data_IF_467184075750
#
_entry.id   IF_467184075750
#
_cell.length_a   1.000
_cell.length_b   1.000
_cell.length_c   1.000
_cell.angle_alpha   90.00
_cell.angle_beta   90.00
_cell.angle_gamma   90.00
#
_symmetry.space_group_name_H-M   'P 1'
#
loop_
_entity.id
_entity.type
_entity.pdbx_description
1 polymer ?
#
# COMPACT_ATOMS: atom_id res chain seq x y z
N UNK A 1 13.04 4.47 11.76
CA UNK A 1 13.05 5.89 11.02
C UNK A 1 11.78 4.74 10.02
N UNK A 2 11.01 5.96 10.30
CA UNK A 2 9.40 5.53 9.23
C UNK A 2 9.57 5.58 8.11
N UNK A 3 9.20 4.68 7.34
CA UNK A 3 9.05 4.52 6.20
C UNK A 3 7.47 4.02 5.97
N UNK A 4 7.07 4.35 4.65
CA UNK A 4 5.72 3.84 4.27
C UNK A 4 6.26 2.93 2.70
N UNK A 5 5.44 1.84 2.82
CA UNK A 5 5.61 1.03 1.36
C UNK A 5 3.98 1.16 0.66
N UNK A 6 4.28 1.16 -0.23
CA UNK A 6 3.24 1.83 -0.96
C UNK A 6 3.37 0.52 -2.11
N UNK A 7 1.72 -0.22 -2.13
CA UNK A 7 1.70 -1.29 -2.44
C UNK A 7 0.86 -1.06 -3.60
N UNK A 8 1.40 -1.25 -4.75
CA UNK A 8 0.44 -0.81 -6.19
C UNK A 8 -0.28 -2.28 -6.98
N UNK A 9 -1.61 -1.62 -7.69
CA UNK A 9 -2.12 -2.76 -8.81
C UNK A 9 -2.15 -2.13 -9.73
N UNK A 10 -2.04 -2.80 -11.08
CA UNK A 10 -2.02 -2.51 -12.22
C UNK A 10 -3.18 -3.32 -13.33
N UNK A 11 -3.29 -3.01 -14.14
CA UNK A 11 -4.40 -4.40 -15.07
C UNK A 11 -3.89 -5.64 -15.61
N UNK A 12 -2.50 -5.75 -15.26
CA UNK A 12 -1.56 -7.29 -15.55
C UNK A 12 -1.56 -7.49 -13.92
N UNK A 13 -1.89 -7.03 -13.08
CA UNK A 13 -1.60 -7.70 -12.02
C UNK A 13 -3.30 -8.03 -11.12
N UNK A 14 -3.89 -7.28 -11.48
CA UNK A 14 -5.55 -7.54 -11.22
C UNK A 14 -5.64 -8.87 -12.10
N UNK A 15 -5.41 -8.44 -12.93
CA UNK A 15 -5.81 -10.09 -14.21
C UNK A 15 -5.26 -11.21 -13.69
N UNK A 16 -4.13 -11.50 -13.00
CA UNK A 16 -3.27 -12.45 -12.83
C UNK A 16 -3.81 -12.71 -11.61
N UNK A 17 -4.41 -12.33 -10.36
CA UNK A 17 -5.22 -12.49 -9.50
C UNK A 17 -6.46 -13.35 -9.41
N UNK A 18 -7.45 -12.55 -10.33
CA UNK A 18 -8.42 -12.74 -11.18
C UNK A 18 -8.58 -14.29 -11.80
N UNK A 19 -7.36 -14.63 -12.10
CA UNK A 19 -7.50 -15.83 -12.80
C UNK A 19 -6.78 -16.96 -11.12
N UNK A 20 -6.07 -16.88 -10.15
CA UNK A 20 -5.91 -17.48 -9.53
C UNK A 20 -7.10 -18.53 -9.07
N UNK A 21 -7.19 -19.54 -8.46
CA UNK A 21 -7.86 -20.25 -7.56
C UNK A 21 -8.14 -20.08 -6.03
N UNK A 22 -9.16 -20.37 -5.62
CA UNK A 22 -9.50 -20.22 -4.38
C UNK A 22 -8.30 -20.46 -3.60
N UNK A 23 -7.97 -21.77 -3.52
CA UNK A 23 -6.50 -22.13 -2.57
C UNK A 23 -5.70 -21.27 -2.94
N UNK A 24 -5.07 -21.05 -4.02
CA UNK A 24 -4.15 -19.54 -4.77
C UNK A 24 -4.07 -18.67 -3.94
N UNK A 25 -5.48 -17.71 -4.14
CA UNK A 25 -5.77 -16.55 -2.82
C UNK A 25 -5.69 -17.15 -1.19
N UNK A 26 -5.97 -17.90 -1.59
CA UNK A 26 -5.72 -18.36 0.18
C UNK A 26 -4.40 -17.89 0.96
N UNK A 27 -3.19 -19.19 -0.31
CA UNK A 27 -1.52 -18.59 -0.12
C UNK A 27 -1.31 -17.54 0.12
N UNK A 28 -1.96 -17.02 -1.06
CA UNK A 28 -1.29 -15.35 -0.96
C UNK A 28 -1.31 -14.75 0.20
N UNK A 29 -2.96 -14.50 0.85
CA UNK A 29 -3.92 -14.07 1.79
C UNK A 29 -2.62 -13.90 3.39
N UNK A 30 -2.62 -16.09 3.28
CA UNK A 30 -1.53 -16.23 4.22
C UNK A 30 -0.25 -15.83 4.48
N UNK A 31 0.41 -15.90 3.22
CA UNK A 31 1.88 -15.34 2.55
C UNK A 31 2.18 -13.25 3.38
N UNK A 32 1.11 -13.05 3.15
CA UNK A 32 0.81 -11.81 3.83
C UNK A 32 0.97 -11.76 5.60
N UNK A 33 -0.27 -12.73 5.80
CA UNK A 33 -0.90 -12.56 7.17
C UNK A 33 0.83 -12.84 7.60
N UNK A 34 1.73 -13.48 7.15
CA UNK A 34 3.35 -14.32 7.85
C UNK A 34 4.12 -13.22 8.08
N UNK A 35 4.17 -12.38 6.89
CA UNK A 35 4.97 -11.36 6.81
C UNK A 35 4.64 -10.41 8.32
N UNK A 36 3.11 -9.72 7.94
CA UNK A 36 2.71 -9.14 9.55
C UNK A 36 3.02 -9.29 10.39
N UNK A 37 2.40 -10.59 10.82
CA UNK A 37 3.26 -11.04 12.16
C UNK A 37 4.61 -11.34 12.51
N UNK A 38 5.59 -11.70 10.94
CA UNK A 38 6.95 -11.34 11.70
C UNK A 38 7.29 -9.39 12.44
N UNK A 39 6.45 -8.90 11.31
CA UNK A 39 6.94 -7.21 11.66
C UNK A 39 5.99 -6.72 12.76
N UNK A 40 5.18 -7.32 12.83
CA UNK A 40 5.24 -7.21 14.74
C UNK A 40 5.58 -7.43 15.69
N UNK A 41 5.82 -8.73 15.49
CA UNK A 41 7.20 -9.46 16.34
C UNK A 41 8.82 -9.25 16.38
N UNK A 42 8.79 -8.64 15.46
CA UNK A 42 10.17 -7.61 15.26
C UNK A 42 9.92 -5.99 15.60
N UNK A 43 8.99 -5.40 16.02
CA UNK A 43 8.40 -4.25 16.69
C UNK A 43 8.72 -3.50 15.35
N UNK A 44 8.32 -4.00 14.11
CA UNK A 44 8.71 -2.82 13.28
C UNK A 44 7.16 -2.14 12.66
N UNK A 45 6.55 -3.33 12.71
CA UNK A 45 4.75 -3.07 12.02
C UNK A 45 4.17 -1.98 12.69
N UNK A 46 4.12 -1.15 12.66
CA UNK A 46 3.04 0.21 12.84
C UNK A 46 2.15 0.41 12.20
N UNK A 47 1.43 0.28 10.92
CA UNK A 47 -0.11 0.13 10.72
C UNK A 47 0.10 -0.25 9.17
N UNK A 48 -1.04 -1.31 9.09
CA UNK A 48 -0.82 -1.84 7.77
C UNK A 48 -2.41 -2.17 7.21
N UNK A 49 -2.79 -1.59 5.92
CA UNK A 49 -3.93 -1.96 5.54
C UNK A 49 -4.26 -2.46 4.18
N UNK A 50 -5.35 -3.05 3.77
CA UNK A 50 -5.50 -3.54 2.22
C UNK A 50 -6.60 -2.69 2.06
N UNK A 51 -6.30 -1.67 0.96
CA UNK A 51 -7.81 -0.95 0.61
C UNK A 51 -8.80 -1.10 -0.68
N UNK A 52 -10.06 -1.10 -0.47
CA UNK A 52 -10.95 -1.23 -1.39
C UNK A 52 -11.13 -0.64 -2.79
N UNK A 53 -11.52 -1.81 -3.82
CA UNK A 53 -11.18 -1.73 -5.13
C UNK A 53 -11.57 -0.12 -5.51
N UNK A 54 -10.78 0.64 -6.60
CA UNK A 54 -10.73 2.20 -6.49
C UNK A 54 -11.87 2.20 -6.90
N UNK A 55 -13.42 1.73 -7.17
CA UNK A 55 -14.77 1.92 -7.73
C UNK A 55 -15.50 2.17 -6.51
N UNK A 56 -14.66 2.07 -5.69
CA UNK A 56 -15.29 2.41 -4.00
C UNK A 56 -14.34 3.92 -4.00
N UNK A 57 -13.77 4.67 -4.42
CA UNK A 57 -13.15 5.53 -4.49
C UNK A 57 -13.73 7.03 -4.40
N UNK A 58 -13.39 7.98 -3.83
CA UNK A 58 -13.96 8.94 -4.30
C UNK A 58 -12.66 9.99 -4.25
N UNK A 59 -12.90 10.94 -5.46
CA UNK A 59 -12.22 12.01 -5.37
C UNK A 59 -12.92 13.08 -4.66
N UNK A 60 -12.30 14.24 -3.74
CA UNK A 60 -13.00 15.39 -3.63
C UNK A 60 -12.47 16.42 -4.10
N UNK A 61 -13.57 17.34 -4.21
CA UNK A 61 -13.02 18.71 -4.84
C UNK A 61 -13.81 19.93 -3.81
N UNK A 62 -12.60 20.79 -3.60
CA UNK A 62 -13.59 21.99 -2.61
C UNK A 62 -14.11 23.32 -3.75
N UNK A 63 -15.44 23.81 -3.62
CA UNK A 63 -16.21 24.77 -4.09
C UNK A 63 -16.33 25.60 -3.39
N UNK A 64 -16.88 27.02 -3.19
CA UNK A 64 -17.54 27.64 -2.29
C UNK A 64 -18.80 27.12 -2.13
N UNK A 65 -19.39 26.32 -1.95
CA UNK A 65 -20.59 25.47 -1.31
C UNK A 65 -20.02 24.18 -0.60
N UNK A 66 -18.62 24.27 -0.52
CA UNK A 66 -18.79 23.08 0.51
C UNK A 66 -17.53 22.12 -0.29
N UNK A 67 -17.61 20.60 -0.40
CA UNK A 67 -16.64 19.82 -0.63
C UNK A 67 -17.74 19.22 -1.66
N UNK A 68 -17.14 18.74 -2.74
CA UNK A 68 -18.02 17.63 -4.00
C UNK A 68 -16.81 16.47 -4.04
N UNK A 69 -18.06 15.26 -4.08
CA UNK A 69 -17.12 13.93 -4.20
C UNK A 69 -17.91 13.34 -5.88
N UNK A 70 -16.61 13.05 -6.02
CA UNK A 70 -16.86 12.49 -7.90
C UNK A 70 -16.19 11.01 -7.15
N UNK A 71 -17.17 10.14 -8.20
CA UNK A 71 -16.91 8.40 -7.98
C UNK A 71 -15.85 7.91 -8.18
N UNK A 72 -15.05 7.37 -8.38
CA UNK A 72 -14.26 6.69 -9.05
C UNK A 72 -14.53 4.94 -10.03
N UNK A 73 -13.97 4.87 -10.77
CA UNK A 73 -12.73 4.91 -11.15
C UNK A 73 -12.04 6.23 -12.29
N UNK A 74 -10.80 6.43 -12.06
CA UNK A 74 -10.30 7.88 -12.53
C UNK A 74 -9.56 6.83 -13.78
N UNK A 75 -10.21 7.30 -15.22
CA UNK A 75 -9.79 6.62 -16.25
C UNK A 75 -8.26 6.77 -16.89
N UNK A 76 -7.29 7.72 -16.43
CA UNK A 76 -6.41 8.01 -16.53
C UNK A 76 -5.48 7.35 -15.57
N UNK A 77 -5.82 6.65 -14.48
CA UNK A 77 -5.25 5.96 -13.20
C UNK A 77 -4.53 4.76 -13.92
N UNK A 78 -3.26 4.18 -14.17
CA UNK A 78 -2.95 2.71 -14.42
C UNK A 78 -2.66 2.27 -13.43
N UNK A 79 -1.65 2.43 -12.39
CA UNK A 79 -1.20 2.01 -11.02
C UNK A 79 -2.24 2.15 -10.01
N UNK A 80 -3.00 1.67 -9.02
CA UNK A 80 -3.67 2.24 -8.54
C UNK A 80 -3.22 1.66 -7.13
N UNK A 81 -3.38 2.49 -5.94
CA UNK A 81 -3.05 1.97 -4.41
C UNK A 81 -4.02 1.14 -4.18
N UNK A 82 -3.06 0.05 -3.74
CA UNK A 82 -4.08 -1.48 -3.17
C UNK A 82 -4.14 -1.33 -1.48
N UNK A 83 -2.92 -1.19 -0.99
CA UNK A 83 -2.62 -1.21 0.31
C UNK A 83 -1.27 -0.58 0.27
N UNK A 84 -1.07 -0.77 1.52
CA UNK A 84 0.24 -0.09 2.47
C UNK A 84 0.51 -0.83 3.26
N UNK A 85 1.67 -0.70 3.81
CA UNK A 85 2.58 -0.98 5.27
C UNK A 85 3.65 0.36 5.81
N UNK A 86 3.14 0.61 6.82
CA UNK A 86 3.44 1.90 7.73
C UNK A 86 4.65 1.12 8.50
N UNK A 87 6.14 1.04 8.30
CA UNK A 87 6.91 0.56 9.03
C UNK A 87 7.69 1.33 10.17
N UNK A 88 8.44 1.01 11.16
CA UNK A 88 9.96 2.02 11.62
C UNK A 88 10.87 0.79 11.52
N UNK A 89 11.66 0.81 11.25
CA UNK A 89 12.99 0.04 11.25
C UNK A 89 14.52 1.17 10.89
N UNK A 90 15.53 0.31 10.74
CA UNK A 90 16.98 0.77 11.05
C UNK A 90 17.22 1.85 10.26
N UNK A 91 16.87 1.69 8.97
CA UNK A 91 17.17 2.30 8.00
C UNK A 91 16.79 1.93 6.63
N UNK A 92 16.86 2.81 5.49
CA UNK A 92 16.03 2.43 3.94
C UNK A 92 16.72 1.17 3.71
N UNK A 93 17.50 0.30 3.77
CA UNK A 93 17.84 -0.71 3.19
C UNK A 93 17.21 -2.08 3.88
N UNK A 94 16.50 -1.44 5.13
CA UNK A 94 16.02 -2.64 5.57
C UNK A 94 14.62 -2.24 5.28
N UNK A 95 13.97 -1.03 5.11
CA UNK A 95 12.57 -1.05 4.34
C UNK A 95 12.67 -1.31 2.86
N UNK A 96 13.50 -1.61 1.93
CA UNK A 96 13.51 -2.16 0.85
C UNK A 96 13.58 -3.84 1.18
N UNK A 97 14.39 -4.17 1.84
CA UNK A 97 14.30 -5.75 2.29
C UNK A 97 12.70 -6.37 2.43
N UNK A 98 12.38 -5.43 3.00
CA UNK A 98 10.93 -6.18 4.22
C UNK A 98 9.93 -5.73 2.67
N UNK A 99 10.14 -4.53 1.85
CA UNK A 99 9.58 -4.19 0.48
C UNK A 99 9.47 -5.39 -0.65
N UNK A 100 10.10 -6.15 -0.79
CA UNK A 100 11.16 -6.63 -1.45
C UNK A 100 10.32 -7.97 -1.50
N UNK A 101 9.88 -8.53 -0.28
CA UNK A 101 9.34 -9.69 0.16
C UNK A 101 7.71 -9.57 -0.52
N UNK A 102 6.89 -8.38 -0.75
CA UNK A 102 5.74 -8.48 -1.13
C UNK A 102 5.98 -8.96 -2.87
N UNK A 103 4.57 -9.99 -3.19
CA UNK A 103 4.62 -10.53 -4.46
C UNK A 103 4.34 -9.55 -5.33
N UNK A 104 4.10 -8.26 -5.69
CA UNK A 104 4.14 -7.15 -6.21
C UNK A 104 5.08 -6.47 -6.87
N UNK A 105 6.14 -6.93 -5.62
CA UNK A 105 7.38 -6.28 -6.18
C UNK A 105 8.23 -6.99 -7.46
N UNK A 106 7.69 -7.68 -7.83
CA UNK A 106 8.12 -8.98 -9.17
C UNK A 106 7.49 -7.61 -10.21
N UNK A 107 6.44 -7.26 -10.31
CA UNK A 107 6.09 -6.16 -11.35
C UNK A 107 6.65 -5.22 -11.13
N UNK A 108 7.50 -4.65 -9.65
CA UNK A 108 7.91 -3.27 -9.46
C UNK A 108 6.42 -2.09 -9.00
N UNK A 109 5.98 -2.85 -8.73
CA UNK A 109 4.77 -2.11 -8.06
C UNK A 109 4.77 -2.15 -6.72
N UNK A 110 5.86 -2.22 -5.63
CA UNK A 110 5.97 -1.59 -4.45
C UNK A 110 6.93 -0.38 -4.32
N UNK A 111 6.63 0.32 -3.73
CA UNK A 111 7.47 1.97 -3.52
C UNK A 111 7.81 1.98 -1.97
N UNK A 112 9.07 2.45 -1.48
CA UNK A 112 9.35 2.92 -0.49
C UNK A 112 9.54 4.21 -0.24
N UNK A 113 8.66 4.92 0.71
CA UNK A 113 9.08 6.16 1.15
C UNK A 113 9.16 6.97 2.30
N UNK A 114 10.13 7.31 2.18
CA UNK A 114 10.42 7.85 3.49
C UNK A 114 9.29 9.11 4.79
N UNK A 115 8.68 8.49 6.05
CA UNK A 115 7.95 9.41 6.28
C UNK A 115 8.76 10.75 7.13
N UNK A 116 8.29 11.96 6.39
CA UNK A 116 8.96 13.05 7.01
C UNK A 116 8.40 13.29 9.01
N UNK A 117 9.71 13.20 9.41
CA UNK A 117 9.80 13.47 11.09
C UNK A 117 9.23 14.94 11.04
N UNK A 118 8.44 15.58 11.50
CA UNK A 118 7.39 16.25 11.91
C UNK A 118 7.50 17.05 13.50
N UNK A 119 9.04 17.35 13.55
CA UNK A 119 9.68 18.18 14.59
C UNK A 119 8.04 18.88 15.33
N UNK A 120 8.56 19.11 16.57
CA UNK A 120 7.87 19.93 17.12
C UNK A 120 7.22 21.38 16.51
N UNK A 121 6.62 21.52 16.20
CA UNK A 121 6.28 22.77 15.03
C UNK A 121 6.00 22.37 13.76
N UNK A 122 5.34 23.43 13.10
CA UNK A 122 5.09 22.86 11.62
C UNK A 122 6.09 23.22 10.09
N UNK A 123 7.07 23.38 10.59
CA UNK A 123 8.37 23.48 9.42
C UNK A 123 8.58 21.89 8.88
N UNK A 124 7.66 21.59 7.96
CA UNK A 124 7.68 20.70 6.99
C UNK A 124 8.31 20.72 5.25
#
# INVERSE_FOLDING_TARGET
MKYLIQIYSNPESRAAWEGFSPEARAEGYAYYRAISEELVSSGELLASEPLADISLAKRVTKTDDGAVASDGPFAETKELLAGFYLVDCENESRAVAIAGRFPEAQFGLVEVRPVLEMASGPDV
#
